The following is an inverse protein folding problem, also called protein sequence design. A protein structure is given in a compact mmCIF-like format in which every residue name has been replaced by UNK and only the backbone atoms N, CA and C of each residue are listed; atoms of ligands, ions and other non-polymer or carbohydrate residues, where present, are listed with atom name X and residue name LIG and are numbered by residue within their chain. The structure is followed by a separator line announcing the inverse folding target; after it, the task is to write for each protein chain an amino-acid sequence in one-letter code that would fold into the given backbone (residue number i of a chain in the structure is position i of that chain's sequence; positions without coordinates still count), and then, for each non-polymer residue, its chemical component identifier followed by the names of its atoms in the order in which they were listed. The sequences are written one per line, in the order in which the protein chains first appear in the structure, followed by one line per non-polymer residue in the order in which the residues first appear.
data_IF_669170291612
#
_entry.id   IF_669170291612
#
_cell.length_a   1.000
_cell.length_b   1.000
_cell.length_c   1.000
_cell.angle_alpha   90.00
_cell.angle_beta   90.00
_cell.angle_gamma   90.00
#
_symmetry.space_group_name_H-M   'P 1'
#
loop_
_entity.id
_entity.type
_entity.pdbx_description
1 polymer ?
#
# COMPACT_ATOMS: atom_id res chain seq x y z
N UNK A 1 -20.48 -22.31 17.87
CA UNK A 1 -19.16 -21.18 18.10
C UNK A 1 -19.74 -20.17 17.13
N UNK A 2 -20.81 -19.45 17.11
CA UNK A 2 -21.18 -18.48 16.08
C UNK A 2 -20.02 -17.39 15.73
N UNK A 3 -19.73 -17.69 14.45
CA UNK A 3 -17.97 -16.55 13.65
C UNK A 3 -18.60 -15.49 13.09
N UNK A 4 -19.21 -14.13 13.79
CA UNK A 4 -19.35 -13.49 13.42
C UNK A 4 -19.38 -13.14 11.85
N UNK A 5 -20.27 -12.57 11.01
CA UNK A 5 -19.85 -12.20 9.69
C UNK A 5 -18.25 -11.53 9.83
N UNK A 6 -17.14 -10.74 9.17
CA UNK A 6 -16.30 -10.02 9.41
C UNK A 6 -16.98 -8.78 9.29
N UNK A 7 -17.02 -8.20 10.26
CA UNK A 7 -17.89 -6.42 10.83
C UNK A 7 -16.00 -5.91 10.23
N UNK A 8 -15.80 -5.92 9.13
CA UNK A 8 -14.52 -4.77 8.97
C UNK A 8 -15.39 -3.50 9.09
N UNK A 9 -15.18 -2.59 9.83
CA UNK A 9 -15.34 -1.59 9.67
C UNK A 9 -14.21 -0.67 9.13
N UNK A 10 -14.56 0.34 7.89
CA UNK A 10 -13.66 1.28 7.33
C UNK A 10 -12.74 2.11 8.51
N UNK A 11 -11.47 2.03 8.08
CA UNK A 11 -10.62 3.30 8.96
C UNK A 11 -11.22 5.02 8.96
N UNK A 12 -11.24 5.41 10.19
CA UNK A 12 -12.22 7.19 9.83
C UNK A 12 -11.15 7.93 9.05
N UNK A 13 -10.36 7.76 8.80
CA UNK A 13 -9.10 9.01 7.79
C UNK A 13 -9.85 8.63 6.20
N UNK A 14 -10.99 7.26 5.64
CA UNK A 14 -10.99 6.93 4.64
C UNK A 14 -12.75 8.00 4.34
N UNK A 15 -13.30 7.99 3.64
CA UNK A 15 -14.42 8.46 2.77
C UNK A 15 -14.80 7.41 2.50
N UNK A 16 -15.29 6.10 2.94
CA UNK A 16 -16.46 5.08 2.36
C UNK A 16 -16.90 4.65 3.30
N UNK A 17 -18.41 4.15 2.68
CA UNK A 17 -19.47 3.15 3.95
C UNK A 17 -18.82 1.51 4.08
N UNK A 18 -19.76 1.03 4.59
CA UNK A 18 -19.08 -0.29 5.36
C UNK A 18 -18.90 -1.07 4.14
N UNK A 19 -19.89 -1.32 3.02
CA UNK A 19 -20.41 -1.96 2.09
C UNK A 19 -19.26 -1.30 0.85
N UNK A 20 -18.90 -0.58 0.61
CA UNK A 20 -18.17 -0.32 -0.28
C UNK A 20 -16.45 -0.90 0.41
N UNK A 21 -16.55 -0.48 1.59
CA UNK A 21 -15.03 -0.86 2.20
C UNK A 21 -15.21 -2.34 1.52
N UNK A 22 -16.08 -3.35 2.25
CA UNK A 22 -15.86 -4.69 1.79
C UNK A 22 -15.83 -5.25 0.89
N UNK A 23 -16.70 -4.05 -0.35
CA UNK A 23 -16.09 -4.48 -1.94
C UNK A 23 -14.69 -4.09 -2.25
N UNK A 24 -14.46 -3.11 -1.98
CA UNK A 24 -12.85 -2.91 -1.94
C UNK A 24 -11.74 -3.74 -1.44
N UNK A 25 -11.92 -4.17 -0.23
CA UNK A 25 -11.09 -5.22 -0.02
C UNK A 25 -10.96 -6.54 -0.72
N UNK A 26 -12.49 -7.27 -0.81
CA UNK A 26 -12.52 -8.57 -1.45
C UNK A 26 -12.10 -7.87 -3.33
N UNK A 27 -11.97 -7.04 -3.77
CA UNK A 27 -11.59 -6.97 -5.40
C UNK A 27 -10.23 -6.85 -5.44
N UNK A 28 -9.92 -5.79 -4.70
CA UNK A 28 -8.12 -6.06 -4.25
C UNK A 28 -7.65 -7.13 -3.65
N UNK A 29 -7.95 -7.94 -2.69
CA UNK A 29 -7.47 -9.46 -2.03
C UNK A 29 -7.33 -10.07 -3.53
N UNK A 30 -8.48 -10.10 -4.04
CA UNK A 30 -8.28 -11.21 -5.53
C UNK A 30 -7.38 -10.98 -6.01
N UNK A 31 -7.80 -9.22 -6.58
CA UNK A 31 -6.38 -9.25 -8.02
C UNK A 31 -4.95 -9.21 -7.61
N UNK A 32 -4.58 -9.06 -6.03
CA UNK A 32 -3.47 -9.29 -5.68
C UNK A 32 -2.74 -10.77 -5.19
N UNK A 33 -3.47 -11.73 -4.94
CA UNK A 33 -3.68 -13.01 -4.69
C UNK A 33 -3.12 -13.46 -5.88
N UNK A 34 -4.25 -12.89 -7.11
CA UNK A 34 -4.02 -13.62 -8.46
C UNK A 34 -2.76 -13.42 -8.81
N UNK A 35 -2.00 -12.01 -8.77
CA UNK A 35 -0.78 -11.82 -9.68
C UNK A 35 0.39 -12.51 -8.43
N UNK A 36 -0.05 -12.56 -7.02
CA UNK A 36 0.82 -13.47 -6.11
C UNK A 36 0.88 -14.68 -6.33
N UNK A 37 -0.03 -15.36 -6.77
CA UNK A 37 0.14 -16.54 -6.75
C UNK A 37 0.84 -17.05 -8.30
N UNK A 38 0.76 -16.20 -9.45
CA UNK A 38 2.40 -15.86 -10.58
C UNK A 38 3.16 -16.41 -9.96
N UNK A 39 3.49 -15.61 -8.59
CA UNK A 39 5.42 -15.28 -7.84
C UNK A 39 5.22 -16.25 -7.29
N UNK A 40 4.01 -17.64 -7.01
CA UNK A 40 4.70 -18.43 -5.95
C UNK A 40 4.18 -18.32 -4.49
N UNK A 41 3.03 -17.25 -4.39
CA UNK A 41 2.98 -17.45 -3.36
C UNK A 41 1.75 -18.25 -2.87
N UNK A 42 1.63 -18.63 -1.69
CA UNK A 42 0.58 -19.86 -0.82
C UNK A 42 -0.53 -19.35 -0.39
N UNK A 43 -0.66 -17.75 0.30
CA UNK A 43 -1.37 -17.67 0.96
C UNK A 43 -2.67 -17.46 0.49
N UNK A 44 -4.05 -17.50 1.13
CA UNK A 44 -5.27 -17.61 0.88
C UNK A 44 -6.01 -16.14 0.52
N UNK A 45 -7.01 -15.93 -0.62
CA UNK A 45 -7.97 -14.50 -0.79
C UNK A 45 -8.42 -14.04 0.89
N UNK A 46 -8.35 -14.89 1.87
CA UNK A 46 -9.07 -14.29 2.80
C UNK A 46 -7.63 -13.98 4.41
N UNK A 47 -6.79 -14.54 3.94
CA UNK A 47 -5.63 -14.23 4.45
C UNK A 47 -5.19 -12.74 3.90
N UNK A 48 -5.40 -12.53 2.50
CA UNK A 48 -5.16 -11.46 1.90
C UNK A 48 -6.16 -10.27 2.30
N UNK A 49 -7.49 -10.30 2.58
CA UNK A 49 -8.14 -9.73 2.83
C UNK A 49 -7.94 -9.37 4.48
N UNK A 50 -7.77 -10.19 5.71
CA UNK A 50 -7.18 -9.46 6.55
C UNK A 50 -6.01 -8.61 6.69
N UNK A 51 -4.89 -9.13 6.34
CA UNK A 51 -4.18 -8.42 6.25
C UNK A 51 -4.22 -7.02 5.53
N UNK A 52 -4.83 -6.76 4.50
CA UNK A 52 -4.61 -5.55 3.94
C UNK A 52 -6.15 -4.79 4.75
N UNK A 53 -6.82 -5.46 5.42
CA UNK A 53 -7.87 -4.65 6.16
C UNK A 53 -6.99 -4.37 7.77
N UNK A 54 -5.61 -5.01 7.92
CA UNK A 54 -4.87 -4.64 9.17
C UNK A 54 -4.26 -3.09 8.41
N UNK A 55 -3.64 -3.50 7.27
CA UNK A 55 -2.96 -2.07 6.33
C UNK A 55 -3.55 -1.17 6.55
N UNK A 56 -4.68 -1.09 6.32
CA UNK A 56 -5.89 0.31 6.45
C UNK A 56 -5.86 0.77 8.00
N UNK A 57 -5.98 -0.22 8.29
CA UNK A 57 -5.94 0.37 10.12
C UNK A 57 -4.80 0.70 10.66
N UNK A 58 -3.79 0.27 10.35
CA UNK A 58 -2.32 0.86 10.55
C UNK A 58 -2.04 2.29 10.03
N UNK A 59 -2.42 2.63 9.05
CA UNK A 59 -2.65 3.58 8.02
C UNK A 59 -3.33 4.58 8.54
N UNK A 60 -3.03 5.80 8.67
CA UNK A 60 -3.17 7.46 9.51
C UNK A 60 -3.81 8.48 8.59
N UNK A 61 -3.96 7.69 6.88
CA UNK A 61 -4.50 8.59 6.08
C UNK A 61 -3.39 9.72 5.16
N UNK A 62 -2.05 9.13 5.92
CA UNK A 62 -0.91 9.52 5.38
C UNK A 62 -0.01 8.62 4.50
N UNK A 63 0.50 9.20 3.48
CA UNK A 63 1.93 8.05 2.92
C UNK A 63 3.08 7.86 3.40
N UNK A 64 3.11 6.60 3.75
CA UNK A 64 4.51 6.50 4.83
C UNK A 64 5.82 6.77 4.20
N UNK A 65 6.41 7.56 2.86
CA UNK A 65 7.05 7.20 2.48
C UNK A 65 7.65 8.93 1.97
N UNK A 66 6.35 9.89 2.08
CA UNK A 66 6.83 11.39 2.11
C UNK A 66 6.24 12.29 3.00
N UNK A 67 5.02 11.48 3.49
CA UNK A 67 4.53 12.16 4.79
C UNK A 67 3.47 13.26 4.65
N UNK A 68 3.31 13.41 2.65
CA UNK A 68 1.93 13.94 2.39
C UNK A 68 0.38 13.33 2.45
N UNK A 69 -0.73 13.76 3.02
CA UNK A 69 -1.93 13.17 2.93
C UNK A 69 -2.17 12.21 1.75
N UNK A 70 -2.72 11.36 2.33
CA UNK A 70 -3.68 10.68 0.79
C UNK A 70 -4.98 11.12 0.57
N UNK A 71 -5.56 10.93 -0.88
CA UNK A 71 -6.73 10.99 -0.46
C UNK A 71 -7.97 10.23 -0.22
N UNK A 72 -8.55 10.90 0.62
CA UNK A 72 -9.80 10.16 1.79
C UNK A 72 -10.92 8.96 0.77
N UNK A 73 -10.84 9.88 -0.93
CA UNK A 73 -11.81 9.40 -1.60
C UNK A 73 -11.08 8.59 -2.31
N UNK A 74 -11.54 7.31 -2.96
CA UNK A 74 -10.78 6.04 -3.73
C UNK A 74 -11.12 6.42 -5.33
N UNK A 75 -10.64 7.62 -5.64
CA UNK A 75 -10.21 8.00 -6.67
C UNK A 75 -9.10 7.70 -7.81
N UNK A 76 -9.12 7.95 -9.01
CA UNK A 76 -7.95 7.57 -10.04
C UNK A 76 -7.08 8.52 -9.56
N UNK A 77 -6.60 9.27 -8.88
CA UNK A 77 -5.88 10.81 -8.34
C UNK A 77 -4.39 9.81 -8.11
N UNK A 78 -3.15 10.57 -8.14
CA UNK A 78 -1.94 10.47 -7.87
C UNK A 78 -1.80 9.84 -6.45
N UNK A 79 -2.85 10.53 -5.81
CA UNK A 79 -2.43 10.21 -4.07
C UNK A 79 -3.76 9.30 -3.56
N UNK A 80 -4.20 8.60 -4.28
CA UNK A 80 -5.08 7.44 -3.98
C UNK A 80 -4.14 6.48 -3.40
N UNK A 81 -5.37 6.24 -2.29
CA UNK A 81 -4.51 5.01 -1.31
C UNK A 81 -4.76 3.75 -2.08
N UNK A 82 -3.33 3.03 -1.81
CA UNK A 82 -3.24 1.90 -2.58
C UNK A 82 -2.25 1.04 -2.12
N UNK A 83 -2.92 -0.05 -2.18
CA UNK A 83 -2.89 -1.09 -1.45
C UNK A 83 -1.23 -1.89 -2.24
N UNK A 84 -0.45 -1.83 -1.40
CA UNK A 84 0.64 -2.74 -1.77
C UNK A 84 1.82 -3.90 -0.92
N UNK A 85 2.16 -4.79 -1.44
CA UNK A 85 2.96 -5.64 -0.95
C UNK A 85 4.25 -4.92 0.19
N UNK A 86 4.57 -5.08 0.74
CA UNK A 86 5.73 -4.56 1.75
C UNK A 86 7.06 -4.98 1.02
N UNK A 87 7.37 -5.74 0.35
CA UNK A 87 8.29 -6.82 -0.36
C UNK A 87 7.65 -7.60 -1.23
N UNK A 88 8.63 -8.68 -1.90
CA UNK A 88 8.13 -9.87 -2.90
C UNK A 88 8.31 -11.08 -1.98
N UNK A 89 8.13 -11.21 -1.10
CA UNK A 89 7.66 -12.08 -0.53
C UNK A 89 6.77 -13.21 -0.76
N UNK A 90 6.15 -13.85 -0.28
CA UNK A 90 4.83 -14.98 -0.33
C UNK A 90 4.23 -15.13 0.95
N UNK A 91 4.27 -14.01 1.62
CA UNK A 91 3.56 -13.74 2.75
C UNK A 91 2.96 -12.78 2.57
N UNK A 92 1.35 -12.75 3.01
CA UNK A 92 0.36 -12.06 2.99
C UNK A 92 0.96 -10.81 4.05
N UNK A 93 1.96 -9.89 3.42
CA UNK A 93 2.14 -8.52 3.94
C UNK A 93 1.73 -7.80 3.22
N UNK A 94 1.28 -6.25 3.51
CA UNK A 94 1.25 -5.36 2.63
C UNK A 94 1.02 -3.64 3.21
N UNK A 95 1.04 -3.05 3.04
CA UNK A 95 1.04 -1.38 3.32
C UNK A 95 0.18 -0.59 2.44
N UNK A 96 -0.40 0.78 2.96
CA UNK A 96 -1.05 1.58 2.00
C UNK A 96 -0.35 2.73 1.86
N UNK A 97 -0.19 3.22 0.72
CA UNK A 97 0.86 4.50 -0.02
C UNK A 97 0.04 5.35 -1.32
N UNK A 98 0.23 6.29 -1.47
CA UNK A 98 -0.35 6.82 -2.41
C UNK A 98 -0.16 5.97 -3.86
N UNK A 99 -0.58 5.77 -5.31
CA UNK A 99 -0.43 5.16 -6.30
C UNK A 99 1.23 6.24 -6.86
N UNK A 100 0.95 7.19 -6.56
CA UNK A 100 2.76 8.32 -7.18
C UNK A 100 3.46 7.25 -6.59
N UNK A 101 3.29 7.20 -5.03
CA UNK A 101 4.81 6.38 -4.49
C UNK A 101 5.08 4.61 -4.91
N UNK A 102 3.47 4.42 -5.25
CA UNK A 102 4.17 2.81 -5.18
C UNK A 102 4.54 2.80 -6.78
N UNK A 103 4.07 3.88 -7.99
CA UNK A 103 4.81 3.83 -9.09
C UNK A 103 6.33 3.79 -9.01
N UNK A 104 6.64 5.06 -8.25
CA UNK A 104 7.75 5.73 -8.16
C UNK A 104 8.82 4.30 -7.25
N UNK A 105 8.35 3.76 -6.54
CA UNK A 105 9.03 2.71 -5.61
C UNK A 105 9.16 1.48 -6.16
N UNK A 106 8.56 0.64 -7.04
CA UNK A 106 8.29 0.04 -8.42
C UNK A 106 8.40 -1.60 -7.34
N UNK A 107 9.01 -2.38 -7.70
CA UNK A 107 9.20 -3.99 -7.23
C UNK A 107 10.01 -3.98 -5.93
N UNK A 108 10.77 -2.76 -5.65
CA UNK A 108 12.05 -2.12 -4.45
C UNK A 108 10.96 -2.64 -3.17
N UNK A 109 11.66 -3.07 -2.24
CA UNK A 109 11.01 -2.91 -0.95
C UNK A 109 11.57 -1.45 -0.58
N UNK A 110 10.29 -1.07 0.83
CA UNK A 110 10.86 0.28 1.42
C UNK A 110 12.36 0.67 1.71
N UNK A 111 13.23 -0.29 2.30
CA UNK A 111 14.45 0.06 2.75
C UNK A 111 15.51 0.35 1.14
N UNK A 112 15.16 -0.65 0.37
CA UNK A 112 15.64 -0.37 -0.99
C UNK A 112 15.40 1.16 -1.75
N UNK A 113 13.96 1.23 -2.17
CA UNK A 113 13.56 2.61 -1.92
C UNK A 113 14.16 3.90 -1.41
N UNK A 114 14.11 3.63 -0.18
CA UNK A 114 14.33 4.86 0.73
C UNK A 114 16.07 4.94 0.53
N UNK A 115 16.89 3.94 0.74
CA UNK A 115 18.62 4.21 0.00
C UNK A 115 18.53 5.13 -1.09
N UNK A 116 17.55 4.43 -2.45
CA UNK A 116 17.75 5.19 -3.71
C UNK A 116 17.60 6.56 -3.77
N UNK A 117 16.61 6.92 -2.52
CA UNK A 117 16.20 8.44 -2.63
C UNK A 117 17.59 9.36 -2.17
N UNK A 118 17.94 8.62 -0.97
CA UNK A 118 18.93 9.10 -0.15
C UNK A 118 20.22 9.38 -1.22
N UNK A 119 20.65 8.52 -1.97
CA UNK A 119 21.72 8.76 -2.98
C UNK A 119 21.05 9.22 -4.16
N UNK A 120 19.85 9.55 -4.53
CA UNK A 120 19.65 10.53 -5.51
C UNK A 120 19.96 12.18 -5.25
N UNK A 121 19.62 12.37 -3.89
CA UNK A 121 19.63 13.68 -3.16
C UNK A 121 20.99 13.77 -2.99
N UNK A 122 21.97 12.68 -2.73
CA UNK A 122 23.31 13.10 -2.38
C UNK A 122 24.35 13.37 -3.67
N UNK A 123 23.76 12.88 -4.75
CA UNK A 123 24.23 13.38 -5.66
C UNK A 123 23.40 14.41 -6.58
N UNK A 124 22.70 15.18 -6.36
CA UNK A 124 21.89 16.38 -6.52
C UNK A 124 22.48 17.49 -5.91
N UNK A 125 23.35 16.59 -4.59
CA UNK A 125 23.88 17.93 -3.81
C UNK A 125 25.40 18.51 -4.27
N UNK A 126 26.14 16.97 -4.93
CA UNK A 126 27.23 16.87 -5.71
C UNK A 126 27.54 18.14 -6.72
N UNK A 127 26.60 17.71 -7.43
CA UNK A 127 26.11 17.91 -8.63
C UNK A 127 26.24 19.43 -8.69
N UNK A 128 25.22 19.88 -7.85
CA UNK A 128 24.94 21.73 -7.64
C UNK A 128 26.22 22.45 -6.91
N UNK A 129 27.23 21.52 -6.26
CA UNK A 129 28.40 22.35 -5.72
C UNK A 129 29.07 22.06 -6.98
N UNK A 130 29.62 21.17 -7.80
CA UNK A 130 30.19 21.34 -8.95
C UNK A 130 30.32 22.05 -10.14
N UNK A 131 29.12 22.43 -9.93
CA UNK A 131 28.23 23.53 -10.81
C UNK A 131 28.68 25.03 -10.70
N UNK A 132 28.83 25.45 -9.37
CA UNK A 132 29.18 26.73 -8.83
C UNK A 132 30.90 27.24 -8.42
#
# INVERSE_FOLDING_TARGET
MERNPLSVTPPSWLDIDADGYKRLLNRTAVTITKRARKRGATYQVREAIDAIHAAFQRCDGTDPYDGLPLDNRLHDGSRSPTVSPVSSSTTATFEILSLQTKEAKGERNGEEFIAHCRAVVAHADTSSQAQR
#
